data_IF_319800239527
#
_entry.id   IF_319800239527
#
_cell.length_a   1.000
_cell.length_b   1.000
_cell.length_c   1.000
_cell.angle_alpha   90.00
_cell.angle_beta   90.00
_cell.angle_gamma   90.00
#
_symmetry.space_group_name_H-M   'P 1'
#
loop_
_entity.id
_entity.type
_entity.pdbx_description
1 polymer ?
#
# COMPACT_ATOMS: atom_id res chain seq x y z
N UNK A 1 -4.66 6.74 -15.47
CA UNK A 1 -5.73 7.79 -14.42
C UNK A 1 -6.14 6.58 -13.44
N UNK A 2 -5.40 6.44 -12.37
CA UNK A 2 -5.57 5.74 -11.27
C UNK A 2 -7.32 5.58 -10.48
N UNK A 3 -7.55 4.51 -10.24
CA UNK A 3 -9.26 4.16 -9.44
C UNK A 3 -8.87 3.73 -8.12
N UNK A 4 -9.62 3.97 -7.05
CA UNK A 4 -9.56 3.88 -5.63
C UNK A 4 -10.83 2.96 -4.88
N UNK A 5 -11.02 2.19 -4.46
CA UNK A 5 -11.61 2.32 -3.88
C UNK A 5 -11.75 2.20 -2.62
N UNK A 6 -12.45 2.59 -1.48
CA UNK A 6 -12.41 1.80 -0.21
C UNK A 6 -13.51 1.17 0.74
N UNK A 7 -13.07 -0.26 0.99
CA UNK A 7 -13.67 -1.23 1.52
C UNK A 7 -13.45 -1.28 3.38
N UNK A 8 -14.31 -1.25 3.47
CA UNK A 8 -14.44 -1.37 4.98
C UNK A 8 -14.58 -2.75 5.24
N UNK A 9 -13.14 -2.91 6.42
CA UNK A 9 -12.40 -4.15 7.42
C UNK A 9 -12.91 -3.84 8.81
N UNK A 10 -12.65 -5.03 9.41
CA UNK A 10 -12.76 -5.07 10.75
C UNK A 10 -11.52 -4.84 11.32
N UNK A 11 -11.71 -3.57 12.10
CA UNK A 11 -10.25 -3.27 12.69
C UNK A 11 -9.46 -4.33 13.62
N UNK A 12 -8.30 -4.48 13.50
CA UNK A 12 -7.89 -5.16 14.29
C UNK A 12 -6.00 -4.79 15.00
N UNK A 13 -5.82 -4.43 16.20
CA UNK A 13 -4.73 -3.60 16.18
C UNK A 13 -3.70 -4.51 15.86
N UNK A 14 -4.06 -5.53 17.00
CA UNK A 14 -2.92 -6.62 17.34
C UNK A 14 -2.27 -7.38 15.62
N UNK A 15 -3.41 -7.54 14.54
CA UNK A 15 -2.57 -7.77 13.44
C UNK A 15 -1.77 -6.84 13.14
N UNK A 16 -2.07 -5.18 12.54
CA UNK A 16 -1.46 -4.40 12.50
C UNK A 16 0.19 -4.15 12.86
N UNK A 17 -0.05 -4.39 14.32
CA UNK A 17 1.35 -4.47 15.46
C UNK A 17 2.46 -5.91 14.64
N UNK A 18 1.61 -7.07 14.84
CA UNK A 18 2.21 -7.90 14.12
C UNK A 18 2.59 -8.01 12.54
N UNK A 19 2.13 -7.07 11.89
CA UNK A 19 2.58 -7.01 10.43
C UNK A 19 3.36 -6.16 10.34
N UNK A 20 3.15 -4.79 11.14
CA UNK A 20 4.12 -3.98 10.80
C UNK A 20 5.86 -4.01 10.91
N UNK A 21 6.43 -5.09 11.24
CA UNK A 21 7.65 -5.48 11.02
C UNK A 21 7.83 -5.85 9.84
N UNK A 22 7.40 -6.88 8.71
CA UNK A 22 7.50 -6.80 7.67
C UNK A 22 7.26 -5.72 6.97
N UNK A 23 7.01 -4.18 7.12
CA UNK A 23 6.22 -3.52 5.97
C UNK A 23 7.38 -2.78 5.55
N UNK A 24 7.50 -2.29 4.88
CA UNK A 24 8.74 -1.03 4.39
C UNK A 24 7.69 0.14 4.19
N UNK A 25 7.63 0.59 5.69
CA UNK A 25 6.61 1.80 6.05
C UNK A 25 7.32 3.27 4.87
N UNK A 26 8.71 3.26 4.11
CA UNK A 26 9.06 4.13 3.59
C UNK A 26 8.54 3.74 2.05
N UNK A 27 8.60 2.84 1.78
CA UNK A 27 7.71 2.37 0.57
C UNK A 27 6.56 2.79 0.43
N UNK A 28 5.77 2.63 1.90
CA UNK A 28 4.20 2.57 1.92
C UNK A 28 3.72 3.97 1.59
N UNK A 29 4.55 4.73 2.17
CA UNK A 29 3.88 6.22 2.77
C UNK A 29 4.47 7.38 0.91
N UNK A 30 5.57 6.36 0.33
CA UNK A 30 5.73 6.86 -1.10
C UNK A 30 4.95 6.62 -1.96
N UNK A 31 4.52 5.59 -1.90
CA UNK A 31 3.10 4.74 -2.89
C UNK A 31 1.61 5.65 -2.43
N UNK A 32 1.51 6.27 -1.06
CA UNK A 32 0.34 6.57 -1.29
C UNK A 32 0.45 8.25 -1.54
N UNK A 33 2.07 8.64 -1.67
CA UNK A 33 2.36 10.12 -2.37
C UNK A 33 1.81 10.13 -3.54
N UNK A 34 2.40 9.09 -4.13
CA UNK A 34 1.91 8.53 -5.93
C UNK A 34 0.75 8.60 -6.61
N UNK A 35 -0.17 8.21 -4.84
CA UNK A 35 -1.58 8.24 -5.39
C UNK A 35 -2.08 9.40 -4.84
N UNK A 36 -1.69 10.27 -4.38
CA UNK A 36 -1.89 11.97 -4.44
C UNK A 36 -2.77 11.66 -2.56
N UNK A 37 -2.25 10.65 -1.93
CA UNK A 37 -2.60 10.75 -0.54
C UNK A 37 -1.32 11.36 0.34
N UNK A 38 -1.46 11.83 1.52
CA UNK A 38 -0.69 12.41 2.04
C UNK A 38 -0.89 12.32 3.63
N UNK A 39 -1.50 11.59 4.15
CA UNK A 39 -2.46 11.03 5.51
C UNK A 39 -1.03 10.63 6.62
N UNK A 40 -0.23 9.69 5.84
CA UNK A 40 0.89 9.01 6.81
C UNK A 40 2.44 10.40 7.09
N UNK A 41 2.06 10.79 7.52
CA UNK A 41 2.40 12.20 8.26
C UNK A 41 3.93 11.91 8.55
N UNK A 42 3.99 10.41 9.76
CA UNK A 42 5.28 10.39 10.16
C UNK A 42 6.67 9.77 9.11
N UNK A 43 7.49 10.62 9.24
CA UNK A 43 8.70 9.94 8.74
C UNK A 43 9.51 8.76 8.55
N UNK A 44 9.42 7.99 9.70
CA UNK A 44 9.65 6.92 10.03
C UNK A 44 8.34 6.45 11.70
N UNK A 45 8.80 5.24 11.59
CA UNK A 45 8.37 4.60 12.85
C UNK A 45 8.99 3.58 13.52
N UNK A 46 9.54 3.85 14.67
CA UNK A 46 10.71 3.15 15.29
C UNK A 46 10.00 2.11 16.08
N UNK A 47 8.76 2.34 17.02
CA UNK A 47 8.35 1.59 17.85
C UNK A 47 6.86 1.74 17.24
N UNK A 48 5.88 0.42 16.70
CA UNK A 48 4.57 0.46 16.60
C UNK A 48 4.35 0.03 17.57
N UNK A 49 4.38 0.00 18.90
CA UNK A 49 3.84 -0.66 19.68
C UNK A 49 3.21 0.37 20.92
N UNK A 50 3.92 1.89 21.00
CA UNK A 50 4.23 2.53 21.46
C UNK A 50 3.30 3.71 20.53
N UNK A 51 2.65 3.81 19.44
CA UNK A 51 1.76 4.53 18.29
C UNK A 51 0.58 4.40 19.25
N UNK A 52 -0.10 5.32 19.30
CA UNK A 52 -1.78 5.57 19.56
C UNK A 52 -3.07 5.06 18.44
N UNK A 53 -3.57 4.68 19.20
CA UNK A 53 -4.90 3.87 18.03
C UNK A 53 -5.15 4.36 16.72
N UNK A 54 -5.10 6.21 16.45
CA UNK A 54 -5.57 6.43 15.57
C UNK A 54 -4.79 6.46 14.81
N UNK A 55 -3.32 6.10 14.92
CA UNK A 55 -2.65 5.85 13.45
C UNK A 55 -2.42 4.78 13.43
N UNK A 56 -3.11 3.66 14.04
CA UNK A 56 -2.94 1.93 13.78
C UNK A 56 -4.24 1.74 12.83
N UNK A 57 -5.44 3.05 13.40
CA UNK A 57 -6.54 2.73 12.13
C UNK A 57 -6.38 3.55 10.99
N UNK A 58 -5.33 4.35 10.99
CA UNK A 58 -4.86 5.42 9.63
C UNK A 58 -4.13 3.98 8.82
N UNK A 59 -3.31 3.22 9.56
CA UNK A 59 -2.42 2.14 8.96
C UNK A 59 -3.43 1.06 8.61
N UNK A 60 -4.49 0.26 9.14
CA UNK A 60 -5.89 -0.03 8.85
C UNK A 60 -6.58 0.45 7.56
N UNK A 61 -6.26 1.32 7.46
CA UNK A 61 -7.04 2.15 5.94
C UNK A 61 -6.66 1.71 4.98
N UNK A 62 -4.65 2.30 5.58
CA UNK A 62 -4.48 2.28 4.20
C UNK A 62 -3.92 0.93 3.45
N UNK A 63 -3.84 0.12 4.94
CA UNK A 63 -3.77 -1.73 4.24
C UNK A 63 -4.61 -2.09 3.57
N UNK A 64 -5.38 -2.19 4.23
CA UNK A 64 -6.35 -3.59 4.75
C UNK A 64 -8.19 -3.00 3.92
N UNK A 65 -8.12 -1.29 3.73
CA UNK A 65 -9.35 -0.82 2.99
C UNK A 65 -9.14 -0.13 1.92
N UNK A 66 -8.07 0.31 1.18
CA UNK A 66 -7.92 0.66 0.12
C UNK A 66 -7.35 -0.10 -0.97
N UNK A 67 -8.07 -0.44 -1.97
CA UNK A 67 -8.30 -1.26 -3.27
C UNK A 67 -7.69 -0.42 -4.06
N UNK A 68 -6.29 -0.78 -5.34
CA UNK A 68 -6.20 -0.01 -6.41
C UNK A 68 -7.24 -1.04 -7.14
N UNK A 69 -8.33 -0.55 -7.66
CA UNK A 69 -8.83 -1.57 -8.82
C UNK A 69 -8.90 -0.99 -10.35
N UNK A 70 -8.03 0.05 -10.30
CA UNK A 70 -7.72 0.30 -11.80
C UNK A 70 -6.59 0.86 -12.02
N UNK A 71 -4.78 0.64 -12.69
CA UNK A 71 -3.87 1.83 -12.52
C UNK A 71 -2.95 0.36 -13.37
N UNK A 72 -1.73 1.22 -12.70
CA UNK A 72 -0.52 0.47 -13.15
C UNK A 72 0.60 0.48 -11.76
N UNK A 73 1.20 -0.20 -11.90
CA UNK A 73 2.79 -0.43 -11.42
C UNK A 73 4.03 -0.44 -12.12
N UNK A 74 4.92 0.40 -12.27
CA UNK A 74 6.27 0.99 -13.34
C UNK A 74 7.33 0.15 -12.09
N UNK A 75 8.03 -0.53 -12.84
CA UNK A 75 9.38 -1.00 -12.30
C UNK A 75 10.38 -0.32 -12.90
N UNK A 76 10.73 0.35 -10.92
CA UNK A 76 12.18 1.35 -11.24
C UNK A 76 12.98 0.65 -11.66
N UNK A 77 13.46 -0.38 -12.18
CA UNK A 77 14.84 -1.01 -12.94
C UNK A 77 14.40 -1.50 -14.63
N UNK A 78 13.22 -1.50 -14.93
CA UNK A 78 13.47 -1.85 -16.25
C UNK A 78 12.19 -1.20 -17.13
N UNK A 79 12.15 -0.40 -16.27
CA UNK A 79 10.74 0.50 -16.41
C UNK A 79 9.23 -0.31 -17.56
N UNK A 80 9.05 -1.37 -16.91
CA UNK A 80 8.05 -2.65 -17.55
C UNK A 80 6.65 -2.37 -16.44
N UNK A 81 6.08 -2.08 -17.13
CA UNK A 81 4.65 -1.41 -16.58
C UNK A 81 3.36 -2.69 -16.56
N UNK A 82 3.39 -2.69 -14.92
CA UNK A 82 2.45 -4.32 -14.37
C UNK A 82 0.68 -3.38 -14.70
N UNK A 83 -0.06 -3.87 -15.28
CA UNK A 83 -1.17 -3.03 -15.49
C UNK A 83 -2.27 -3.90 -14.37
N UNK A 84 -3.00 -3.01 -13.61
CA UNK A 84 -4.01 -3.67 -12.59
C UNK A 84 -5.62 -3.05 -13.45
N UNK A 85 -6.41 -4.68 -13.24
CA UNK A 85 -7.45 -4.32 -13.49
C UNK A 85 -8.84 -5.12 -12.87
N UNK A 86 -9.60 -4.34 -12.45
CA UNK A 86 -10.76 -4.86 -11.30
C UNK A 86 -9.92 -5.66 -9.98
N UNK A 87 -9.01 -4.94 -9.55
CA UNK A 87 -7.99 -4.79 -8.44
C UNK A 87 -7.09 -6.16 -9.02
N UNK A 88 -6.92 -6.63 -9.69
CA UNK A 88 -5.97 -7.96 -9.91
C UNK A 88 -5.12 -7.02 -10.79
N UNK A 89 -3.72 -7.59 -10.55
CA UNK A 89 -2.45 -7.35 -11.22
C UNK A 89 -1.50 -7.79 -11.94
N UNK A 90 -1.72 -7.91 -12.88
CA UNK A 90 -1.13 -8.42 -14.56
C UNK A 90 0.58 -8.55 -13.87
N UNK A 91 0.86 -9.54 -13.33
CA UNK A 91 2.36 -9.76 -13.12
C UNK A 91 3.16 -10.67 -14.36
N UNK A 92 2.28 -10.98 -15.19
CA UNK A 92 2.76 -11.68 -16.49
C UNK A 92 3.53 -11.54 -17.53
N UNK A 93 4.77 -11.73 -18.17
CA UNK A 93 6.33 -11.03 -18.38
C UNK A 93 5.86 -12.56 -19.55
N UNK A 94 6.57 -11.50 -20.91
CA UNK A 94 6.91 -12.01 -22.32
C UNK A 94 8.11 -12.90 -22.20
N UNK A 95 8.09 -13.93 -22.92
CA UNK A 95 9.16 -14.80 -23.10
C UNK A 95 10.30 -14.17 -23.23
N UNK A 96 10.86 -12.55 -23.93
CA UNK A 96 11.76 -12.24 -23.98
C UNK A 96 12.05 -11.01 -23.05
N UNK A 97 11.20 -10.85 -22.07
CA UNK A 97 11.06 -10.39 -20.71
C UNK A 97 11.63 -10.69 -19.60
N UNK A 98 12.16 -11.78 -19.62
CA UNK A 98 12.54 -12.98 -18.81
C UNK A 98 13.97 -12.63 -18.83
#
# INVERSE_FOLDING_TARGET
MCRIEIREQEFNADFIRAFFPKLDYGVLKSTLESLGDDSLKLDSVEDIDGQPEDFLRLLHKVLLEMDVTQGEMTCGNCQHKYQINEGIPNMLLGADEI
#
